data_IF_355445569408
#
_entry.id   IF_355445569408
#
_cell.length_a   1.000
_cell.length_b   1.000
_cell.length_c   1.000
_cell.angle_alpha   90.00
_cell.angle_beta   90.00
_cell.angle_gamma   90.00
#
_symmetry.space_group_name_H-M   'P 1'
#
loop_
_entity.id
_entity.type
_entity.pdbx_description
1 polymer ?
#
# COMPACT_ATOMS: atom_id res chain seq x y z
N UNK A 1 6.18 -13.70 -10.34
CA UNK A 1 5.54 -12.40 -9.24
C UNK A 1 5.78 -10.94 -10.18
N UNK A 2 4.81 -10.36 -9.87
CA UNK A 2 4.85 -8.57 -10.30
C UNK A 2 5.75 -7.87 -9.34
N UNK A 3 6.12 -6.90 -9.78
CA UNK A 3 7.08 -6.00 -9.44
C UNK A 3 6.15 -4.73 -8.98
N UNK A 4 6.36 -3.93 -7.95
CA UNK A 4 5.25 -2.96 -7.60
C UNK A 4 6.48 -1.31 -6.92
N UNK A 5 5.89 -0.03 -8.03
CA UNK A 5 6.35 0.64 -8.03
C UNK A 5 5.36 1.80 -7.37
N UNK A 6 5.89 2.33 -5.87
CA UNK A 6 5.22 3.17 -5.55
C UNK A 6 6.30 4.54 -5.67
N UNK A 7 5.58 5.84 -5.93
CA UNK A 7 5.56 6.73 -6.40
C UNK A 7 4.73 8.10 -4.95
N UNK A 8 5.50 8.50 -4.24
CA UNK A 8 5.46 9.48 -2.91
C UNK A 8 5.65 10.92 -3.92
N UNK A 9 4.54 11.97 -4.08
CA UNK A 9 4.90 13.04 -4.53
C UNK A 9 4.31 14.13 -2.94
N UNK A 10 4.99 14.71 -3.14
CA UNK A 10 5.41 15.61 -1.60
C UNK A 10 6.07 17.30 -2.69
N UNK A 11 5.13 18.01 -2.82
CA UNK A 11 6.46 19.06 -3.60
C UNK A 11 6.63 19.74 -2.60
N UNK A 12 6.55 20.17 -0.88
CA UNK A 12 7.29 20.62 -0.38
C UNK A 12 8.95 19.96 -0.24
N UNK A 13 9.25 19.10 -0.93
CA UNK A 13 10.00 18.52 -0.45
C UNK A 13 11.03 18.22 -2.02
N UNK A 14 12.37 18.53 -1.79
CA UNK A 14 13.24 17.81 -2.87
C UNK A 14 14.17 16.61 -2.69
N UNK A 15 13.91 15.44 -3.55
CA UNK A 15 12.81 15.52 -4.82
C UNK A 15 11.18 15.27 -4.59
N UNK A 16 10.62 16.02 -5.52
CA UNK A 16 9.46 16.25 -5.45
C UNK A 16 8.22 14.72 -5.51
N UNK A 17 9.01 14.10 -6.02
CA UNK A 17 8.27 12.48 -6.17
C UNK A 17 9.79 11.32 -5.80
N UNK A 18 9.53 10.76 -4.49
CA UNK A 18 10.26 9.83 -4.18
C UNK A 18 9.67 8.39 -4.82
N UNK A 19 10.46 7.58 -4.97
CA UNK A 19 10.33 6.25 -5.75
C UNK A 19 10.39 4.89 -4.50
N UNK A 20 9.30 4.21 -4.50
CA UNK A 20 10.36 3.06 -3.89
C UNK A 20 9.88 1.52 -4.54
N UNK A 21 10.54 0.57 -4.48
CA UNK A 21 9.93 -0.51 -5.04
C UNK A 21 10.02 -1.73 -4.07
N UNK A 22 8.72 -2.90 -5.03
CA UNK A 22 8.26 -3.87 -3.62
C UNK A 22 8.26 -5.24 -4.58
N UNK A 23 8.94 -6.18 -4.28
CA UNK A 23 9.79 -6.50 -3.21
C UNK A 23 11.18 -5.89 -3.71
N UNK A 24 12.02 -5.46 -4.90
CA UNK A 24 12.96 -5.23 -5.17
C UNK A 24 13.50 -4.23 -4.41
N UNK A 25 12.88 -3.21 -3.31
CA UNK A 25 14.02 -2.42 -2.70
C UNK A 25 14.56 -1.23 -3.10
N UNK A 26 14.06 -1.26 -4.51
CA UNK A 26 15.08 -0.23 -5.70
C UNK A 26 14.19 1.28 -4.79
N UNK A 27 14.90 2.16 -4.63
CA UNK A 27 14.53 3.91 -3.68
C UNK A 27 15.09 4.67 -4.40
N UNK A 28 14.40 6.11 -5.07
CA UNK A 28 15.15 6.87 -5.10
C UNK A 28 14.18 7.83 -5.03
N UNK A 29 14.26 9.27 -6.31
CA UNK A 29 13.42 10.22 -6.08
C UNK A 29 13.83 11.36 -7.30
N UNK A 30 13.27 11.95 -8.03
CA UNK A 30 13.31 12.63 -9.08
C UNK A 30 12.00 13.93 -9.32
N UNK A 31 12.17 14.75 -10.04
CA UNK A 31 11.27 16.34 -9.88
C UNK A 31 10.04 16.22 -10.91
N UNK A 32 9.94 14.86 -11.49
CA UNK A 32 9.08 14.68 -12.69
C UNK A 32 8.90 13.21 -12.69
N UNK A 33 7.64 12.52 -13.09
CA UNK A 33 6.93 11.63 -12.97
C UNK A 33 7.85 10.67 -13.87
N UNK A 34 8.26 11.15 -15.38
CA UNK A 34 9.08 10.27 -16.71
C UNK A 34 10.45 10.34 -15.87
N UNK A 35 11.37 10.90 -15.09
CA UNK A 35 12.50 10.85 -14.76
C UNK A 35 12.61 10.08 -13.59
N UNK A 36 11.21 9.58 -12.51
CA UNK A 36 11.22 9.03 -11.57
C UNK A 36 11.08 7.83 -12.22
N UNK A 37 9.88 7.03 -13.29
CA UNK A 37 10.24 6.07 -13.85
C UNK A 37 10.96 5.21 -14.60
N UNK A 38 11.93 6.53 -15.46
CA UNK A 38 13.14 6.13 -15.72
C UNK A 38 14.32 5.63 -15.10
N UNK A 39 14.77 6.52 -13.90
CA UNK A 39 15.77 5.87 -12.69
C UNK A 39 15.25 4.94 -12.14
N UNK A 40 14.08 4.37 -11.39
CA UNK A 40 13.33 3.11 -10.93
C UNK A 40 13.57 1.78 -12.23
N UNK A 41 13.38 1.95 -13.21
CA UNK A 41 13.74 1.22 -14.49
C UNK A 41 15.30 0.72 -14.01
N UNK A 42 16.01 2.20 -14.37
CA UNK A 42 17.40 1.74 -13.89
C UNK A 42 17.62 0.86 -13.03
N UNK A 43 17.46 1.69 -11.82
CA UNK A 43 17.63 0.57 -10.67
C UNK A 43 17.56 -1.13 -10.75
N UNK A 44 16.08 -0.92 -11.13
CA UNK A 44 15.06 -2.70 -11.24
C UNK A 44 16.56 -2.98 -12.21
N UNK A 45 16.93 -2.50 -13.22
CA UNK A 45 17.65 -3.58 -14.72
C UNK A 45 19.14 -3.85 -13.84
N UNK A 46 19.69 -2.92 -12.46
CA UNK A 46 20.98 -2.99 -12.23
C UNK A 46 20.69 -3.92 -11.41
N UNK A 47 19.44 -3.79 -10.39
CA UNK A 47 19.32 -5.08 -9.15
C UNK A 47 19.32 -6.59 -9.75
N UNK A 48 18.68 -6.59 -10.72
CA UNK A 48 18.02 -8.40 -11.32
C UNK A 48 19.27 -8.48 -12.06
N UNK A 49 20.01 -7.49 -12.54
CA UNK A 49 21.17 -8.14 -13.59
C UNK A 49 20.70 -8.32 -15.44
N UNK A 50 19.78 -7.96 -15.54
CA UNK A 50 18.72 -7.83 -16.69
C UNK A 50 19.10 -6.62 -17.52
N UNK A 51 18.48 -6.40 -18.84
CA UNK A 51 18.57 -5.69 -19.62
C UNK A 51 17.41 -5.16 -19.67
N UNK A 52 16.99 -3.80 -19.91
CA UNK A 52 15.85 -3.33 -19.50
C UNK A 52 14.59 -3.31 -20.04
N UNK A 53 14.66 -4.44 -21.48
CA UNK A 53 13.38 -5.26 -22.13
C UNK A 53 12.97 -5.97 -21.69
N UNK A 54 13.78 -6.61 -20.22
CA UNK A 54 13.92 -8.25 -19.70
C UNK A 54 13.21 -7.85 -18.32
N UNK A 55 12.88 -6.68 -17.90
CA UNK A 55 12.08 -6.23 -16.85
C UNK A 55 11.42 -7.02 -16.46
N UNK A 56 11.01 -7.51 -15.22
CA UNK A 56 9.58 -8.06 -14.73
C UNK A 56 8.12 -6.86 -15.03
N UNK A 57 6.86 -7.39 -15.04
CA UNK A 57 5.44 -6.32 -15.28
C UNK A 57 5.79 -5.55 -13.84
N UNK A 58 5.78 -4.48 -13.90
CA UNK A 58 5.32 -3.68 -13.36
C UNK A 58 4.16 -2.74 -13.02
N UNK A 59 3.51 -2.64 -11.81
CA UNK A 59 2.29 -2.28 -11.46
C UNK A 59 2.79 -1.16 -10.34
N UNK A 60 2.27 0.17 -10.90
CA UNK A 60 2.68 1.45 -10.62
C UNK A 60 1.71 2.17 -9.81
N UNK A 61 1.70 2.58 -8.74
CA UNK A 61 1.26 3.11 -7.74
C UNK A 61 1.69 4.94 -7.40
N UNK A 62 0.51 5.48 -7.20
CA UNK A 62 0.83 6.90 -6.47
C UNK A 62 0.65 7.08 -5.13
N UNK A 63 0.82 8.04 -4.22
CA UNK A 63 0.51 8.09 -3.03
C UNK A 63 0.51 9.62 -3.36
N UNK A 64 -0.55 10.09 -2.80
CA UNK A 64 -1.01 12.08 -2.52
C UNK A 64 -1.28 11.99 -1.24
N UNK A 65 -1.07 13.45 -0.92
CA UNK A 65 -2.01 14.12 0.47
C UNK A 65 -3.60 14.09 0.13
N UNK A 66 -4.26 14.00 1.10
CA UNK A 66 -5.86 14.15 0.81
C UNK A 66 -6.00 14.20 2.30
N UNK A 67 -6.57 15.41 2.36
CA UNK A 67 -7.44 15.74 3.86
C UNK A 67 -6.57 15.05 5.04
N UNK A 68 -4.99 15.53 4.72
CA UNK A 68 -3.83 15.23 5.74
C UNK A 68 -3.55 13.44 5.81
N UNK A 69 -3.70 13.01 4.94
CA UNK A 69 -3.94 11.74 5.33
C UNK A 69 -2.75 10.88 3.78
N UNK A 70 -1.80 10.36 3.45
CA UNK A 70 -1.11 9.55 2.52
C UNK A 70 -2.32 8.44 1.78
N UNK A 71 -2.50 8.89 0.84
CA UNK A 71 -3.79 8.06 0.23
C UNK A 71 -2.66 7.11 -1.22
N UNK A 72 -2.64 6.07 -1.29
CA UNK A 72 -2.22 5.21 -2.65
C UNK A 72 -3.19 4.48 -3.33
N UNK A 73 -2.79 4.72 -4.50
CA UNK A 73 -3.57 4.75 -5.65
C UNK A 73 -2.87 4.50 -7.11
N UNK A 74 -3.92 3.10 -7.15
CA UNK A 74 -2.93 2.24 -8.65
C UNK A 74 -2.97 3.19 -10.08
N UNK A 75 -1.84 3.12 -10.39
CA UNK A 75 -1.90 4.22 -11.95
C UNK A 75 -2.41 2.93 -13.24
N UNK A 76 -3.27 3.88 -13.86
CA UNK A 76 -3.58 3.85 -14.84
C UNK A 76 -4.96 2.42 -14.96
N UNK A 77 -5.65 2.55 -13.86
CA UNK A 77 -6.71 1.89 -13.01
C UNK A 77 -7.89 2.85 -13.65
N UNK A 78 -8.49 2.36 -14.63
CA UNK A 78 -9.68 3.31 -15.01
C UNK A 78 -11.05 2.31 -14.36
N UNK A 79 -11.08 2.73 -13.29
CA UNK A 79 -12.09 1.93 -12.89
C UNK A 79 -13.95 2.87 -12.93
N UNK A 80 -14.71 2.47 -13.95
CA UNK A 80 -15.92 2.86 -14.18
C UNK A 80 -16.92 2.22 -13.33
N UNK A 81 -16.84 2.10 -12.16
CA UNK A 81 -17.89 1.30 -11.05
C UNK A 81 -17.89 2.49 -10.41
N UNK A 82 -19.17 2.81 -10.15
CA UNK A 82 -20.40 3.65 -9.10
C UNK A 82 -19.47 3.82 -7.68
N UNK A 83 -18.88 2.75 -7.32
CA UNK A 83 -18.50 2.02 -6.14
C UNK A 83 -16.86 2.84 -6.05
N UNK A 84 -16.40 3.45 -6.53
CA UNK A 84 -14.52 3.37 -7.38
C UNK A 84 -14.72 4.92 -7.56
N UNK A 85 -15.61 5.63 -7.36
CA UNK A 85 -15.53 6.87 -7.83
C UNK A 85 -14.69 7.43 -7.01
N UNK A 86 -13.53 7.92 -7.22
CA UNK A 86 -12.47 8.71 -6.69
C UNK A 86 -12.32 10.11 -6.18
N UNK A 87 -13.71 10.69 -6.39
CA UNK A 87 -14.12 11.66 -5.72
C UNK A 87 -14.97 11.53 -4.78
N UNK A 88 -16.38 10.21 -4.79
CA UNK A 88 -17.09 9.72 -4.11
C UNK A 88 -15.63 9.13 -2.68
N UNK A 89 -15.30 8.98 -2.88
CA UNK A 89 -13.78 8.24 -1.66
C UNK A 89 -12.73 9.08 -1.30
N UNK A 90 -12.65 10.66 -2.01
CA UNK A 90 -12.43 11.75 -1.28
C UNK A 90 -13.35 12.32 -0.70
N UNK A 91 -14.91 12.56 -1.00
CA UNK A 91 -15.57 12.60 0.19
C UNK A 91 -15.68 12.66 1.41
N UNK A 92 -15.81 10.68 0.84
CA UNK A 92 -15.78 9.94 2.13
C UNK A 92 -14.25 10.01 3.00
N UNK A 93 -13.17 9.98 2.58
CA UNK A 93 -12.32 9.90 3.32
C UNK A 93 -12.42 11.42 4.39
N UNK A 94 -12.88 12.69 3.58
CA UNK A 94 -12.96 14.07 4.44
C UNK A 94 -13.99 13.69 5.45
N UNK A 95 -14.70 13.14 5.59
CA UNK A 95 -16.01 12.86 6.15
C UNK A 95 -16.02 11.91 7.35
N UNK A 96 -15.29 11.56 7.34
CA UNK A 96 -14.69 10.03 8.10
C UNK A 96 -13.67 10.41 9.22
N UNK A 97 -14.55 10.70 10.30
CA UNK A 97 -13.18 11.36 11.23
C UNK A 97 -12.78 9.99 12.26
N UNK A 98 -13.23 9.36 12.00
CA UNK A 98 -12.85 7.74 12.50
C UNK A 98 -11.93 7.40 12.18
N UNK A 99 -11.11 7.40 10.82
CA UNK A 99 -10.20 6.89 9.82
C UNK A 99 -9.16 7.95 9.85
N UNK A 100 -9.36 9.01 10.26
CA UNK A 100 -8.04 10.32 10.47
C UNK A 100 -7.74 10.44 11.82
N UNK A 101 -8.71 10.08 12.33
CA UNK A 101 -8.33 9.93 14.25
C UNK A 101 -7.08 8.60 14.22
N UNK A 102 -7.46 7.71 13.60
CA UNK A 102 -6.76 6.41 13.38
C UNK A 102 -5.37 6.92 12.37
N UNK A 103 -5.39 7.08 11.55
CA UNK A 103 -3.92 7.64 11.32
C UNK A 103 -3.36 8.56 12.27
N UNK A 104 -3.81 10.08 12.59
CA UNK A 104 -3.34 10.20 13.88
C UNK A 104 -2.16 9.89 14.83
N UNK A 105 -3.00 9.00 15.59
CA UNK A 105 -2.72 7.99 16.18
C UNK A 105 -1.32 6.84 15.62
N UNK A 106 -2.17 6.23 14.49
CA UNK A 106 -0.75 5.99 14.25
C UNK A 106 0.57 7.02 14.23
N UNK A 107 0.52 7.94 13.39
CA UNK A 107 1.25 9.00 13.48
C UNK A 107 2.51 9.62 14.42
N UNK A 108 1.41 9.40 15.46
CA UNK A 108 2.02 9.39 16.98
C UNK A 108 2.53 8.78 17.39
N UNK A 109 2.25 7.65 17.31
CA UNK A 109 3.45 6.26 17.74
C UNK A 109 4.24 6.07 16.47
N UNK A 110 4.77 7.08 15.72
CA UNK A 110 5.94 7.05 14.70
C UNK A 110 5.38 5.99 13.55
N UNK A 111 4.86 5.59 13.59
CA UNK A 111 4.12 4.82 11.65
C UNK A 111 4.46 6.19 10.92
N UNK A 112 4.50 5.99 8.98
CA UNK A 112 3.77 6.53 8.40
C UNK A 112 2.76 5.61 7.76
N UNK A 113 1.80 5.86 8.03
CA UNK A 113 0.57 5.55 7.80
C UNK A 113 0.05 5.74 5.99
N UNK A 114 -0.47 4.87 5.58
CA UNK A 114 -0.65 5.58 3.89
C UNK A 114 -2.40 4.48 3.96
N UNK A 115 -3.20 5.01 3.29
CA UNK A 115 -4.61 4.46 3.36
C UNK A 115 -4.28 4.08 1.86
N UNK A 116 -4.79 2.70 1.97
CA UNK A 116 -5.19 2.07 0.73
C UNK A 116 -6.69 1.99 0.37
N UNK A 117 -7.50 2.22 -0.53
CA UNK A 117 -8.98 2.07 -1.08
C UNK A 117 -9.23 0.82 -1.91
N UNK A 118 -9.46 -0.21 -1.41
CA UNK A 118 -9.66 -1.31 -1.79
C UNK A 118 -11.26 -1.87 -2.02
N UNK A 119 -11.25 -2.59 -3.29
CA UNK A 119 -12.93 -2.96 -3.16
C UNK A 119 -12.45 -3.88 -2.51
N UNK A 120 -14.19 -4.23 -1.70
CA UNK A 120 -14.48 -4.88 -0.78
C UNK A 120 -14.35 -6.67 -1.33
N UNK A 121 -14.54 -6.98 -2.58
CA UNK A 121 -14.18 -8.31 -2.89
C UNK A 121 -13.03 -8.78 -3.31
N UNK A 122 -12.25 -7.51 -3.77
CA UNK A 122 -10.99 -7.68 -3.75
C UNK A 122 -9.66 -9.15 -3.29
N UNK A 123 -9.03 -10.03 -3.07
CA UNK A 123 -8.31 -10.94 -2.77
C UNK A 123 -6.92 -9.77 -1.58
N UNK A 124 -7.30 -9.96 -0.54
CA UNK A 124 -6.13 -9.26 0.48
C UNK A 124 -4.39 -9.43 -0.26
N UNK A 125 -4.53 -10.81 -0.80
CA UNK A 125 -3.19 -10.64 -1.70
C UNK A 125 -3.07 -9.32 -2.73
N UNK A 126 -3.74 -8.33 -3.02
CA UNK A 126 -3.62 -7.67 -3.92
C UNK A 126 -3.11 -5.70 -3.22
N UNK A 127 -3.07 -6.42 -1.70
CA UNK A 127 -2.60 -5.16 -0.83
C UNK A 127 -1.45 -5.84 0.03
N UNK A 128 -1.53 -7.09 0.03
CA UNK A 128 0.26 -7.57 0.55
C UNK A 128 1.11 -7.40 -0.72
N UNK A 129 1.22 -7.48 -1.55
CA UNK A 129 2.05 -7.48 -2.97
C UNK A 129 2.42 -6.27 -2.73
N UNK A 130 2.10 -5.48 -2.54
CA UNK A 130 2.59 -3.76 -2.89
C UNK A 130 3.16 -3.41 -1.47
N UNK A 131 3.12 -4.29 0.05
CA UNK A 131 3.18 -3.87 1.17
C UNK A 131 4.92 -4.25 1.08
N UNK A 132 5.86 -3.04 1.85
CA UNK A 132 7.29 -3.20 2.77
C UNK A 132 7.07 -3.92 3.57
N UNK A 133 8.08 -4.68 4.18
CA UNK A 133 8.55 -4.89 5.57
C UNK A 133 8.08 -3.82 6.67
N UNK A 134 7.74 -2.62 6.26
CA UNK A 134 7.74 -1.51 7.20
C UNK A 134 6.67 -0.45 7.02
N UNK A 135 5.93 -1.23 6.10
CA UNK A 135 4.95 -0.03 5.69
C UNK A 135 3.62 -0.60 7.27
N UNK A 136 3.09 0.77 7.34
CA UNK A 136 1.82 0.58 7.67
C UNK A 136 0.44 0.91 6.94
N UNK A 137 0.11 -0.19 6.27
CA UNK A 137 -1.23 0.64 5.27
C UNK A 137 -2.54 0.24 6.64
N UNK A 138 -3.57 1.46 6.43
CA UNK A 138 -5.43 1.33 6.29
C UNK A 138 -6.12 1.13 5.27
N UNK A 139 -6.21 -0.42 5.04
CA UNK A 139 -7.01 -0.59 4.13
C UNK A 139 -8.59 -0.26 4.46
N UNK A 140 -9.16 0.54 3.20
CA UNK A 140 -10.31 1.24 3.47
C UNK A 140 -11.18 1.12 2.75
N UNK A 141 -12.53 -0.15 2.58
CA UNK A 141 -13.67 0.07 1.19
C UNK A 141 -15.13 0.83 1.95
N UNK A 142 -15.88 1.06 0.78
CA UNK A 142 -17.21 1.31 1.24
C UNK A 142 -17.94 0.14 2.20
N UNK A 143 -18.56 0.13 2.39
CA UNK A 143 -19.77 -0.46 3.47
C UNK A 143 -20.95 -0.41 3.02
N UNK A 144 -21.12 0.00 1.73
CA UNK A 144 -22.57 -0.12 0.70
C UNK A 144 -23.65 0.88 2.02
N UNK A 145 -23.62 1.18 2.61
CA UNK A 145 -24.34 2.25 3.60
C UNK A 145 -24.34 3.22 3.03
N UNK A 146 -23.14 4.21 2.83
CA UNK A 146 -22.31 5.42 2.44
C UNK A 146 -21.30 5.51 3.90
N UNK A 147 -20.44 4.69 4.10
CA UNK A 147 -19.82 4.71 5.43
C UNK A 147 -18.27 4.31 4.44
N UNK A 148 -17.50 4.21 5.39
CA UNK A 148 -15.93 3.52 5.37
C UNK A 148 -15.88 2.69 6.46
N UNK A 149 -15.59 0.89 6.02
CA UNK A 149 -14.87 0.34 6.85
C UNK A 149 -13.22 -0.08 6.67
N UNK A 150 -12.67 -0.21 7.99
CA UNK A 150 -11.00 0.34 7.56
C UNK A 150 -10.64 -1.21 8.45
N UNK A 151 -9.20 -1.49 8.11
CA UNK A 151 -8.67 -1.47 9.15
C UNK A 151 -6.77 -1.76 8.83
N UNK A 152 -5.91 -2.20 10.05
CA UNK A 152 -4.57 -1.97 9.60
C UNK A 152 -3.79 -3.08 9.65
N UNK A 153 -3.01 -2.91 8.37
CA UNK A 153 -1.79 -4.39 8.30
C UNK A 153 -0.84 -3.67 8.48
N UNK A 154 0.40 -4.27 9.28
CA UNK A 154 1.25 -3.76 9.21
C UNK A 154 2.64 -4.64 9.00
N UNK A 155 3.67 -4.24 8.59
CA UNK A 155 4.82 -5.00 7.67
C UNK A 155 5.45 -5.80 9.06
N UNK A 156 5.90 -7.10 8.83
CA UNK A 156 6.77 -7.50 9.57
C UNK A 156 7.96 -6.65 10.38
N UNK A 157 8.58 -5.34 9.96
CA UNK A 157 9.29 -4.76 10.40
C UNK A 157 8.66 -2.58 11.21
N UNK A 158 7.50 -3.01 10.64
CA UNK A 158 6.93 -1.21 10.98
C UNK A 158 7.30 -1.50 12.88
N UNK A 159 7.16 0.20 13.16
CA UNK A 159 7.44 0.60 14.24
C UNK A 159 6.40 0.61 15.11
N UNK A 160 4.74 0.28 14.90
CA UNK A 160 4.10 0.29 15.77
C UNK A 160 3.43 -1.06 15.99
N UNK A 161 4.31 -2.29 15.89
CA UNK A 161 4.10 -3.44 16.30
C UNK A 161 3.35 -3.81 17.69
N UNK A 162 4.05 -3.16 18.44
CA UNK A 162 3.94 -3.22 19.71
C UNK A 162 2.37 -3.68 19.89
N UNK A 163 1.79 -4.36 20.91
CA UNK A 163 0.44 -5.38 21.26
C UNK A 163 -0.42 -5.53 20.28
N UNK A 164 0.22 -5.71 19.08
CA UNK A 164 -0.62 -6.18 17.65
C UNK A 164 -0.15 -8.09 17.65
N UNK A 165 -1.59 -8.51 16.87
CA UNK A 165 -1.78 -9.64 16.67
C UNK A 165 -0.84 -10.33 15.40
N UNK A 166 -0.27 -11.62 15.41
CA UNK A 166 0.42 -11.46 14.16
C UNK A 166 -0.19 -12.62 13.40
N UNK A 167 0.02 -12.31 11.86
CA UNK A 167 -0.78 -13.60 11.03
C UNK A 167 -0.24 -14.04 9.86
N UNK A 168 0.23 -15.07 9.82
CA UNK A 168 0.69 -15.65 8.69
C UNK A 168 0.56 -15.50 7.44
N UNK A 169 0.86 -15.05 6.52
CA UNK A 169 0.64 -14.77 5.15
C UNK A 169 0.28 -15.81 3.96
N UNK A 170 -0.05 -16.92 4.55
CA UNK A 170 -0.90 -18.15 3.85
C UNK A 170 -1.37 -17.57 2.97
N UNK A 171 -1.98 -18.85 2.36
CA UNK A 171 -2.57 -18.69 0.99
C UNK A 171 -4.29 -18.52 1.28
N UNK A 172 -4.85 -19.07 2.55
CA UNK A 172 -5.89 -18.39 3.19
C UNK A 172 -5.99 -17.02 3.79
N UNK A 173 -5.29 -16.31 3.97
CA UNK A 173 -4.94 -14.91 4.47
C UNK A 173 -4.88 -14.00 2.76
N UNK A 174 -4.24 -14.96 2.04
CA UNK A 174 -4.05 -13.73 0.48
C UNK A 174 -5.12 -14.28 -0.28
N UNK A 175 -6.05 -15.40 -0.29
CA UNK A 175 -7.34 -15.42 -1.19
C UNK A 175 -8.74 -14.75 -0.29
N UNK A 176 -8.53 -14.69 1.49
CA UNK A 176 -9.27 -13.72 1.87
C UNK A 176 -10.02 -12.05 0.82
N UNK A 177 -11.18 -11.83 1.01
CA UNK A 177 -11.66 -10.65 0.74
C UNK A 177 -11.52 -9.77 1.58
N UNK A 178 -11.19 -8.63 0.97
CA UNK A 178 -10.58 -7.25 2.09
C UNK A 178 -11.99 -7.08 2.88
N UNK A 179 -13.18 -7.29 2.79
CA UNK A 179 -14.61 -6.79 3.74
C UNK A 179 -14.65 -7.69 4.51
N UNK A 180 -14.31 -9.36 4.64
CA UNK A 180 -14.18 -10.38 5.01
C UNK A 180 -13.11 -9.94 6.15
N UNK A 181 -12.08 -10.05 6.02
CA UNK A 181 -10.80 -9.15 6.91
C UNK A 181 -11.38 -8.21 7.35
N UNK A 182 -11.34 -7.18 7.37
CA UNK A 182 -11.17 -5.93 7.74
C UNK A 182 -12.82 -6.13 8.71
N UNK A 183 -13.83 -6.90 8.62
CA UNK A 183 -14.78 -7.20 9.07
C UNK A 183 -14.16 -7.98 10.95
N UNK A 184 -13.29 -8.65 10.41
CA UNK A 184 -12.52 -10.17 11.11
C UNK A 184 -11.65 -9.34 12.16
N UNK A 185 -11.29 -7.77 12.02
CA UNK A 185 -10.00 -7.40 12.19
C UNK A 185 -10.78 -5.89 12.36
N UNK A 186 -12.01 -4.87 12.58
CA UNK A 186 -12.72 -4.02 13.01
C UNK A 186 -11.90 -3.61 14.13
N UNK A 187 -11.36 -2.70 13.72
CA UNK A 187 -10.09 -1.31 14.97
C UNK A 187 -9.34 -2.37 15.39
N UNK A 188 -8.73 -3.49 15.51
CA UNK A 188 -7.73 -3.82 15.50
C UNK A 188 -6.60 -4.19 14.20
N UNK A 189 -5.57 -3.55 14.12
CA UNK A 189 -4.55 -4.19 13.35
C UNK A 189 -4.03 -5.40 13.45
N UNK A 190 -3.43 -5.77 11.89
CA UNK A 190 -2.39 -7.41 12.48
C UNK A 190 -1.55 -7.02 12.00
N UNK A 191 -0.32 -7.76 12.27
CA UNK A 191 1.07 -7.86 11.66
C UNK A 191 1.34 -9.00 10.94
N UNK A 192 1.11 -8.55 9.76
CA UNK A 192 1.27 -9.89 8.36
C UNK A 192 3.04 -10.31 8.48
N UNK A 193 2.95 -11.78 8.44
CA UNK A 193 4.66 -12.01 8.47
C UNK A 193 4.44 -13.12 7.18
N UNK A 194 5.20 -12.47 6.40
CA UNK A 194 5.60 -13.74 5.22
C UNK A 194 6.16 -14.72 5.38
N UNK A 195 5.27 -15.72 5.08
CA UNK A 195 6.71 -16.86 5.45
C UNK A 195 7.93 -17.12 4.63
N UNK A 196 8.68 -16.43 5.19
CA UNK A 196 10.17 -17.27 4.53
C UNK A 196 9.93 -18.44 3.99
N UNK A 197 9.86 -18.86 2.53
CA UNK A 197 10.15 -19.86 1.77
C UNK A 197 11.63 -19.86 2.21
N UNK A 198 11.86 -21.23 3.03
CA UNK A 198 12.72 -21.86 3.23
C UNK A 198 13.42 -22.19 1.83
N UNK A 199 14.45 -20.95 1.29
CA UNK A 199 15.22 -21.52 0.01
C UNK A 199 16.58 -22.76 0.86
N UNK A 200 15.58 -23.75 0.07
CA UNK A 200 17.17 -24.98 0.36
C UNK A 200 18.27 -24.53 -0.16
N UNK A 201 19.57 -24.39 0.59
CA UNK A 201 20.39 -24.44 0.22
C UNK A 201 21.16 -25.81 -0.65
N UNK A 202 21.02 -25.63 -1.83
CA UNK A 202 22.60 -26.80 -2.42
C UNK A 202 22.56 -25.54 -3.77
#
# INVERSE_FOLDING_TARGET
MAEHVIFRYAPDHQPVLAFRGVPSGCAGGANTMAEARASYRTCLSARLHVDRRALPPVVEHIEGLVGGMWVRTKVGAVHRDTSSDRMLLQILLTEQTGLRDEVARLAELGAEPVVVLAEPDYALATLLDQMSVRDSILVAHSDGNGSVDWSVLFGPESSVRQSVPSVAADETLRTTPVATFTRAHSGAGCVVQHQRTAHIAS
#
